data_IF_569242836729
#
_entry.id   IF_569242836729
#
_cell.length_a   1.000
_cell.length_b   1.000
_cell.length_c   1.000
_cell.angle_alpha   90.00
_cell.angle_beta   90.00
_cell.angle_gamma   90.00
#
_symmetry.space_group_name_H-M   'P 1'
#
loop_
_entity.id
_entity.type
_entity.pdbx_description
1 polymer ?
#
# COMPACT_ATOMS: atom_id res chain seq x y z
N UNK A 1 61.22 22.35 -26.69
CA UNK A 1 61.24 23.16 -28.04
C UNK A 1 59.82 23.94 -27.76
N UNK A 2 59.96 25.17 -27.06
CA UNK A 2 58.78 25.68 -26.77
C UNK A 2 58.24 26.52 -27.70
N UNK A 3 56.89 27.03 -28.08
CA UNK A 3 56.25 27.85 -28.03
C UNK A 3 54.55 27.77 -28.35
N UNK A 4 53.94 28.57 -27.61
CA UNK A 4 52.97 29.14 -28.49
C UNK A 4 51.77 29.48 -27.50
N UNK A 5 51.56 30.60 -26.82
CA UNK A 5 50.55 31.27 -25.68
C UNK A 5 49.66 31.69 -26.93
N UNK A 6 48.19 31.43 -26.93
CA UNK A 6 46.89 31.75 -27.70
C UNK A 6 46.65 32.93 -26.65
N UNK A 7 46.31 34.23 -27.15
CA UNK A 7 45.73 35.06 -26.46
C UNK A 7 44.19 34.93 -27.14
N UNK A 8 43.74 34.76 -25.97
CA UNK A 8 42.07 34.70 -26.48
C UNK A 8 41.48 35.77 -25.77
N UNK A 9 40.61 36.61 -26.23
CA UNK A 9 40.07 37.75 -25.76
C UNK A 9 38.93 37.87 -24.91
N UNK A 10 38.39 38.58 -23.98
CA UNK A 10 37.65 39.07 -23.22
C UNK A 10 36.01 39.00 -24.05
N UNK A 11 35.41 37.89 -23.53
CA UNK A 11 33.62 38.93 -24.29
C UNK A 11 32.86 39.54 -23.56
N UNK A 12 32.93 40.33 -23.67
CA UNK A 12 31.89 41.86 -23.66
C UNK A 12 30.71 41.48 -22.15
N UNK A 13 30.58 42.28 -21.51
CA UNK A 13 29.43 42.74 -20.72
C UNK A 13 28.08 42.81 -21.27
N UNK A 14 27.59 41.70 -22.18
CA UNK A 14 26.22 42.58 -22.32
C UNK A 14 24.93 41.51 -21.60
N UNK A 15 24.68 42.45 -20.34
CA UNK A 15 22.98 42.39 -20.06
C UNK A 15 22.71 41.26 -19.80
N UNK A 16 22.40 40.48 -18.59
CA UNK A 16 21.73 39.11 -17.92
C UNK A 16 20.36 39.36 -17.65
N UNK A 17 19.53 39.36 -18.48
CA UNK A 17 18.03 39.52 -18.33
C UNK A 17 17.71 38.48 -17.50
N UNK A 18 17.74 38.59 -15.78
CA UNK A 18 17.40 37.59 -15.13
C UNK A 18 15.92 36.92 -15.51
N UNK A 19 15.53 35.82 -16.33
CA UNK A 19 14.23 35.10 -16.44
C UNK A 19 14.07 34.86 -15.41
N UNK A 20 13.10 35.30 -14.23
CA UNK A 20 12.81 34.72 -13.30
C UNK A 20 11.75 33.72 -14.21
N UNK A 21 11.97 32.46 -13.88
CA UNK A 21 11.04 31.28 -14.41
C UNK A 21 10.44 31.07 -13.31
N UNK A 22 9.48 31.63 -12.89
CA UNK A 22 8.75 31.35 -11.72
C UNK A 22 8.33 29.99 -11.97
N UNK A 23 9.15 29.09 -11.66
CA UNK A 23 8.22 27.40 -11.41
C UNK A 23 7.22 27.47 -10.32
N UNK A 24 6.07 27.67 -11.20
CA UNK A 24 4.84 27.53 -10.59
C UNK A 24 4.72 25.95 -10.22
N UNK A 25 5.23 25.06 -9.01
CA UNK A 25 4.76 23.97 -8.45
C UNK A 25 3.50 24.16 -8.27
N UNK A 26 2.65 23.68 -8.90
CA UNK A 26 1.67 23.06 -8.89
C UNK A 26 1.61 22.19 -7.91
N UNK A 27 1.77 22.23 -6.94
CA UNK A 27 1.21 21.00 -6.01
C UNK A 27 -0.11 20.77 -6.42
N UNK A 28 -0.30 19.86 -6.86
CA UNK A 28 -1.43 18.64 -7.31
C UNK A 28 -1.60 18.41 -5.71
N UNK A 29 -2.92 18.83 -5.69
CA UNK A 29 -3.25 18.09 -3.99
C UNK A 29 -3.95 16.60 -4.56
N UNK A 30 -3.00 15.76 -3.76
CA UNK A 30 -3.60 14.51 -3.70
C UNK A 30 -4.83 14.15 -3.68
N UNK A 31 -5.56 13.51 -4.24
CA UNK A 31 -6.81 12.92 -3.48
C UNK A 31 -7.35 12.38 -2.81
N UNK A 32 -8.08 12.63 -1.93
CA UNK A 32 -8.46 12.34 -0.18
C UNK A 32 -7.99 10.38 -0.25
N UNK A 33 -7.58 9.68 -0.12
CA UNK A 33 -6.80 8.35 0.04
C UNK A 33 -8.05 8.05 0.96
N UNK A 34 -8.47 7.16 0.89
CA UNK A 34 -9.26 6.46 2.38
C UNK A 34 -8.03 5.34 2.74
N UNK A 35 -8.05 5.35 4.29
CA UNK A 35 -7.36 4.37 4.88
C UNK A 35 -8.10 4.12 5.51
N UNK A 36 -8.26 2.33 5.33
CA UNK A 36 -9.27 1.39 5.97
C UNK A 36 -8.39 0.66 7.15
N UNK A 37 -8.71 0.84 7.75
CA UNK A 37 -7.93 -0.41 9.31
C UNK A 37 -8.64 -1.50 9.17
N UNK A 38 -7.30 -2.44 8.92
CA UNK A 38 -7.47 -3.92 9.34
C UNK A 38 -8.05 -4.75 10.54
N UNK A 39 -9.76 -4.96 10.51
CA UNK A 39 -10.13 -6.20 11.91
C UNK A 39 -9.47 -6.94 11.93
N UNK A 40 -8.34 -7.55 13.04
CA UNK A 40 -7.71 -8.41 13.82
C UNK A 40 -8.55 -9.83 13.58
N UNK A 41 -9.56 -9.77 14.08
CA UNK A 41 -10.68 -10.37 14.52
C UNK A 41 -11.51 -11.21 13.53
N UNK A 42 -11.61 -10.75 12.03
CA UNK A 42 -11.85 -11.02 10.94
C UNK A 42 -10.66 -10.83 9.95
N UNK A 43 -9.43 -10.79 10.33
CA UNK A 43 -8.21 -10.74 8.93
C UNK A 43 -7.34 -11.61 10.16
N UNK A 44 -6.64 -12.94 8.97
CA UNK A 44 -5.40 -13.23 9.44
C UNK A 44 -4.47 -14.21 8.25
N UNK A 45 -2.92 -13.88 8.40
CA UNK A 45 -2.41 -14.98 7.80
C UNK A 45 -2.38 -16.30 8.17
N UNK A 46 -2.01 -17.36 7.29
CA UNK A 46 -2.09 -18.60 7.30
C UNK A 46 -0.35 -19.06 6.38
N UNK A 47 0.64 -18.55 7.01
CA UNK A 47 2.03 -20.06 6.56
C UNK A 47 2.24 -20.92 6.34
N UNK A 48 3.38 -21.76 5.50
CA UNK A 48 3.29 -23.24 5.52
C UNK A 48 5.03 -22.80 5.18
N UNK A 49 6.25 -23.52 5.87
CA UNK A 49 7.37 -23.39 5.66
C UNK A 49 7.42 -24.91 5.40
N UNK A 50 8.21 -25.67 4.30
CA UNK A 50 8.83 -26.82 3.62
C UNK A 50 9.99 -26.67 3.56
N UNK A 51 11.04 -27.82 4.29
CA UNK A 51 12.14 -28.15 3.67
C UNK A 51 12.27 -29.16 3.40
N UNK A 52 12.72 -29.47 2.19
CA UNK A 52 13.37 -31.19 1.89
C UNK A 52 12.13 -32.21 2.04
N UNK A 53 10.50 -31.73 1.63
CA UNK A 53 9.60 -33.07 1.71
C UNK A 53 8.86 -32.69 2.71
N UNK A 54 9.48 -32.08 4.20
CA UNK A 54 8.91 -31.97 5.59
C UNK A 54 8.25 -30.62 5.78
N UNK A 55 7.08 -30.41 5.97
CA UNK A 55 6.37 -29.21 5.83
C UNK A 55 5.36 -28.94 7.48
N UNK A 56 5.64 -27.72 7.72
CA UNK A 56 4.98 -27.58 8.74
C UNK A 56 4.02 -25.94 8.88
N UNK A 57 2.71 -25.59 9.68
CA UNK A 57 2.42 -24.40 8.82
C UNK A 57 1.53 -24.04 10.45
N UNK A 58 1.54 -22.68 10.38
CA UNK A 58 1.15 -21.72 11.59
C UNK A 58 0.65 -20.48 10.95
N UNK A 59 -0.71 -20.18 12.09
CA UNK A 59 -1.69 -18.86 11.71
C UNK A 59 -1.52 -17.77 12.83
N UNK A 60 -1.73 -16.56 12.22
CA UNK A 60 -1.34 -15.38 13.17
C UNK A 60 -2.79 -14.89 13.18
N UNK A 61 -3.48 -14.02 13.10
CA UNK A 61 -4.30 -12.84 13.41
C UNK A 61 -3.37 -11.90 12.36
N UNK A 62 -4.27 -10.76 11.90
CA UNK A 62 -3.03 -9.27 11.53
C UNK A 62 -4.05 -8.32 11.58
N UNK A 63 -3.18 -7.03 11.33
CA UNK A 63 -3.65 -5.06 12.00
C UNK A 63 -2.84 -5.16 10.92
N UNK A 64 -3.27 -3.63 10.84
CA UNK A 64 -2.60 -2.73 9.96
C UNK A 64 -3.75 -2.20 9.42
N UNK A 65 -3.16 -1.62 7.91
CA UNK A 65 -4.13 -0.79 7.62
C UNK A 65 -4.22 -1.03 6.00
N UNK A 66 -5.20 -0.50 4.94
CA UNK A 66 -5.06 -0.49 3.66
C UNK A 66 -5.14 1.19 2.93
N UNK A 67 -4.79 1.70 2.39
CA UNK A 67 -5.46 3.03 1.58
C UNK A 67 -5.42 2.82 0.22
N UNK A 68 -6.45 3.04 0.21
CA UNK A 68 -7.44 3.19 -1.41
C UNK A 68 -7.42 4.32 -2.16
N UNK A 69 -7.59 4.77 -2.89
CA UNK A 69 -8.49 5.91 -3.75
C UNK A 69 -9.42 5.12 -4.69
N UNK A 70 -11.02 5.60 -4.59
CA UNK A 70 -11.95 5.69 -5.32
C UNK A 70 -12.20 6.75 -6.74
N UNK A 71 -12.78 6.27 -7.78
CA UNK A 71 -12.79 7.07 -8.66
C UNK A 71 -13.91 8.02 -8.79
N UNK A 72 -15.08 7.37 -7.99
CA UNK A 72 -15.62 8.41 -7.13
C UNK A 72 -16.46 7.49 -6.36
N UNK A 73 -16.71 8.29 -5.10
CA UNK A 73 -16.87 7.44 -3.22
C UNK A 73 -18.24 7.14 -3.53
N UNK A 74 -19.15 7.73 -4.09
CA UNK A 74 -20.74 7.24 -4.35
C UNK A 74 -21.25 6.32 -4.94
N UNK A 75 -20.83 5.84 -6.24
CA UNK A 75 -20.37 4.89 -7.11
C UNK A 75 -19.30 4.52 -7.54
N UNK A 76 -18.17 3.92 -7.00
CA UNK A 76 -17.03 3.71 -7.42
C UNK A 76 -17.17 2.42 -9.17
N UNK A 77 -16.16 3.39 -9.99
CA UNK A 77 -16.47 2.09 -10.98
C UNK A 77 -14.80 1.48 -11.16
N UNK A 78 -14.33 2.43 -10.46
CA UNK A 78 -12.27 1.95 -10.43
C UNK A 78 -11.86 2.05 -8.67
N UNK A 79 -11.11 1.26 -8.26
CA UNK A 79 -10.53 1.74 -7.22
C UNK A 79 -8.85 1.24 -7.47
N UNK A 80 -7.77 2.41 -7.14
CA UNK A 80 -6.35 2.53 -6.88
C UNK A 80 -6.31 1.71 -5.16
N UNK A 81 -5.10 0.41 -5.25
CA UNK A 81 -4.57 0.50 -3.61
C UNK A 81 -3.23 1.18 -3.77
N UNK A 82 -3.03 2.12 -3.17
CA UNK A 82 -2.10 3.31 -3.07
C UNK A 82 -1.23 2.59 -1.74
N UNK A 83 -1.55 2.20 -0.79
CA UNK A 83 -0.38 1.49 0.28
C UNK A 83 -1.40 0.64 1.03
N UNK A 84 -0.02 -0.22 1.84
CA UNK A 84 -0.80 -1.28 2.87
C UNK A 84 0.40 -1.58 3.55
N UNK A 85 -0.31 -2.35 4.91
CA UNK A 85 0.70 -2.07 6.06
C UNK A 85 -0.14 -3.62 6.69
N UNK A 86 0.52 -4.75 6.62
CA UNK A 86 -0.03 -5.87 7.15
C UNK A 86 1.04 -6.58 8.34
N UNK A 87 0.83 -7.12 9.05
CA UNK A 87 1.50 -7.51 9.95
C UNK A 87 0.64 -8.38 11.02
N UNK A 88 1.35 -8.88 11.45
CA UNK A 88 1.03 -10.48 12.11
C UNK A 88 1.29 -10.25 13.64
N UNK A 89 0.43 -10.42 14.21
CA UNK A 89 0.07 -10.20 15.72
C UNK A 89 0.66 -10.99 16.64
N UNK A 90 0.83 -12.59 16.44
CA UNK A 90 1.39 -13.18 16.95
C UNK A 90 2.69 -14.16 15.99
N UNK A 91 3.99 -13.97 16.93
CA UNK A 91 5.10 -14.97 16.20
C UNK A 91 4.43 -16.24 15.68
N UNK A 92 5.22 -16.98 14.72
CA UNK A 92 4.75 -17.95 13.96
C UNK A 92 5.85 -19.30 14.43
N UNK A 93 5.29 -20.25 14.94
CA UNK A 93 6.14 -21.43 15.29
C UNK A 93 6.05 -22.68 14.65
N UNK A 94 7.24 -22.96 13.79
CA UNK A 94 7.18 -23.98 12.91
C UNK A 94 8.30 -25.62 13.30
N UNK A 95 8.05 -26.47 13.30
CA UNK A 95 8.15 -27.80 13.82
C UNK A 95 8.20 -28.53 12.75
N UNK A 96 9.59 -28.96 12.20
CA UNK A 96 9.90 -29.79 10.89
C UNK A 96 10.53 -30.92 11.71
N UNK A 97 9.77 -32.30 11.90
CA UNK A 97 10.27 -33.68 12.64
C UNK A 97 10.61 -34.57 11.43
N UNK A 98 12.29 -34.82 11.35
CA UNK A 98 12.86 -36.27 10.59
C UNK A 98 12.44 -36.81 11.42
N UNK A 99 11.87 -37.49 12.00
CA UNK A 99 12.22 -38.25 13.49
C UNK A 99 13.86 -38.48 13.56
N UNK A 100 14.20 -39.84 13.54
CA UNK A 100 15.65 -40.31 13.38
C UNK A 100 16.50 -39.22 13.42
N UNK A 101 16.46 -38.50 12.17
CA UNK A 101 17.57 -37.73 11.65
C UNK A 101 17.63 -36.24 12.02
N UNK A 102 16.73 -35.78 13.37
CA UNK A 102 16.59 -34.66 13.82
C UNK A 102 15.13 -33.60 13.84
N UNK A 103 15.59 -32.47 13.94
CA UNK A 103 14.10 -31.34 14.09
C UNK A 103 14.66 -30.32 13.65
N UNK A 104 13.78 -29.57 12.80
CA UNK A 104 14.18 -28.11 12.65
C UNK A 104 12.91 -27.46 13.45
N UNK A 105 13.43 -26.53 14.69
CA UNK A 105 12.53 -25.24 15.02
C UNK A 105 12.97 -23.92 13.92
N UNK A 106 11.74 -23.55 13.86
CA UNK A 106 11.88 -22.07 13.47
C UNK A 106 10.80 -21.13 14.21
N UNK A 107 11.05 -19.99 14.34
CA UNK A 107 10.27 -19.06 14.75
C UNK A 107 10.41 -17.83 14.51
N UNK A 108 9.04 -17.07 13.70
CA UNK A 108 9.09 -15.94 12.84
C UNK A 108 8.42 -14.76 13.77
N UNK A 109 8.96 -14.11 13.88
CA UNK A 109 8.40 -12.78 14.99
C UNK A 109 8.35 -11.26 14.40
N UNK A 110 7.43 -10.71 14.53
CA UNK A 110 7.28 -8.92 14.01
C UNK A 110 7.16 -8.70 12.56
N UNK A 111 6.81 -10.26 11.93
CA UNK A 111 6.31 -10.33 10.69
C UNK A 111 5.61 -8.74 9.74
N UNK A 112 6.15 -8.48 8.84
CA UNK A 112 5.07 -7.59 8.18
C UNK A 112 5.63 -7.37 6.86
N UNK A 113 4.50 -6.80 6.46
CA UNK A 113 4.29 -6.93 4.45
C UNK A 113 3.84 -5.44 4.13
N UNK A 114 4.39 -4.46 3.59
CA UNK A 114 3.89 -3.15 3.80
C UNK A 114 4.62 -2.53 2.30
N UNK A 115 3.52 -1.81 1.65
CA UNK A 115 4.24 -1.27 0.17
C UNK A 115 5.17 -0.55 0.10
N UNK A 116 5.92 -0.81 -1.81
CA UNK A 116 7.01 -0.60 -1.47
C UNK A 116 6.94 1.15 -2.73
N UNK A 117 6.31 1.50 -2.60
CA UNK A 117 6.03 2.96 -3.60
C UNK A 117 5.29 3.45 -3.37
N UNK A 118 4.43 4.22 -2.03
CA UNK A 118 2.88 4.02 -1.53
C UNK A 118 2.96 5.42 -2.63
N UNK A 119 1.84 5.98 -2.74
CA UNK A 119 0.99 6.69 -3.72
C UNK A 119 0.82 6.33 -5.10
N UNK A 120 0.51 7.43 -5.73
CA UNK A 120 -0.14 7.22 -7.22
C UNK A 120 -0.31 6.22 -7.80
N UNK A 121 -1.02 4.91 -7.70
CA UNK A 121 -0.99 3.87 -8.17
C UNK A 121 -2.17 3.86 -9.56
N UNK A 122 -2.01 3.04 -10.25
CA UNK A 122 -3.20 2.83 -11.28
C UNK A 122 -4.59 3.02 -10.91
N UNK A 123 -5.46 2.86 -11.05
CA UNK A 123 -7.14 2.42 -11.37
C UNK A 123 -7.18 1.41 -11.78
N UNK A 124 -7.91 0.45 -10.75
CA UNK A 124 -8.33 -1.09 -11.63
C UNK A 124 -9.93 -0.87 -11.24
N UNK A 125 -10.49 -1.57 -12.59
CA UNK A 125 -11.97 -1.33 -12.63
C UNK A 125 -12.71 -2.05 -11.87
N UNK A 126 -13.33 -1.99 -11.71
CA UNK A 126 -14.65 -2.77 -10.54
C UNK A 126 -15.72 -3.35 -11.11
N UNK A 127 -15.27 -4.55 -11.06
CA UNK A 127 -16.10 -6.03 -11.99
C UNK A 127 -16.85 -6.55 -10.61
N UNK A 128 -18.05 -6.67 -11.18
CA UNK A 128 -19.40 -7.49 -10.17
C UNK A 128 -18.77 -7.31 -8.45
N UNK A 129 -18.42 -5.97 -8.35
CA UNK A 129 -17.75 -5.80 -6.97
C UNK A 129 -16.44 -5.87 -6.20
N UNK A 130 -15.52 -6.91 -7.09
CA UNK A 130 -14.32 -7.08 -7.00
C UNK A 130 -13.37 -6.23 -8.29
N UNK A 131 -12.00 -6.27 -7.21
CA UNK A 131 -10.57 -5.32 -8.51
C UNK A 131 -10.09 -6.32 -8.06
N UNK A 132 -8.74 -6.07 -8.89
CA UNK A 132 -7.66 -6.89 -9.02
C UNK A 132 -6.49 -5.93 -9.35
N UNK A 133 -5.41 -5.18 -8.64
CA UNK A 133 -4.32 -4.44 -9.21
C UNK A 133 -2.82 -5.69 -8.86
N UNK A 134 -2.93 -5.83 -10.28
CA UNK A 134 -1.31 -6.45 -10.84
C UNK A 134 0.19 -5.31 -10.32
N UNK A 135 1.14 -6.55 -10.12
CA UNK A 135 2.75 -6.33 -9.94
C UNK A 135 3.01 -4.76 -9.08
N UNK A 136 1.80 -5.35 -7.69
CA UNK A 136 1.93 -4.72 -5.83
C UNK A 136 3.26 -4.83 -5.70
N UNK A 137 3.96 -3.91 -5.66
CA UNK A 137 5.41 -3.60 -5.39
C UNK A 137 5.38 -3.52 -3.92
N UNK A 138 5.97 -4.49 -2.81
CA UNK A 138 6.14 -4.93 -1.62
C UNK A 138 7.39 -4.62 -0.58
N UNK A 139 7.62 -4.48 0.07
CA UNK A 139 8.64 -4.86 1.25
C UNK A 139 8.55 -5.72 2.69
N UNK A 140 9.35 -6.61 2.84
CA UNK A 140 9.22 -7.64 4.41
C UNK A 140 9.99 -6.92 5.49
N UNK A 141 9.52 -7.10 6.12
CA UNK A 141 10.05 -6.81 7.97
C UNK A 141 10.08 -7.81 8.98
N UNK A 142 10.57 -8.42 9.84
CA UNK A 142 10.60 -9.08 10.82
C UNK A 142 11.58 -9.96 11.12
N UNK A 143 11.84 -10.88 11.67
CA UNK A 143 12.84 -11.68 12.25
C UNK A 143 12.51 -13.26 11.85
N UNK A 144 13.32 -13.97 11.63
CA UNK A 144 13.11 -15.32 11.62
C UNK A 144 14.13 -16.22 12.30
N UNK A 145 14.14 -16.72 13.11
CA UNK A 145 15.12 -17.59 14.08
C UNK A 145 14.84 -19.06 13.56
N UNK A 146 16.11 -19.77 13.44
CA UNK A 146 15.77 -21.32 13.61
C UNK A 146 16.98 -21.71 14.45
N UNK A 147 16.80 -23.34 14.78
CA UNK A 147 17.56 -24.20 15.63
C UNK A 147 16.99 -25.87 14.51
N UNK A 148 18.02 -26.75 14.08
CA UNK A 148 18.29 -27.46 13.67
C UNK A 148 18.78 -28.00 14.52
N UNK A 149 18.52 -29.82 14.76
CA UNK A 149 19.04 -30.67 15.75
C UNK A 149 19.47 -32.06 14.75
N UNK A 150 20.17 -32.81 15.44
CA UNK A 150 20.40 -34.26 14.96
C UNK A 150 21.14 -34.53 13.79
N UNK A 151 20.94 -34.80 13.13
CA UNK A 151 21.59 -35.25 11.32
C UNK A 151 21.34 -33.88 10.96
N UNK A 152 20.06 -33.36 10.59
CA UNK A 152 20.00 -32.45 9.69
C UNK A 152 21.00 -31.33 10.30
N UNK A 153 21.02 -30.64 11.07
CA UNK A 153 22.33 -29.99 11.36
C UNK A 153 23.34 -30.22 11.10
N UNK A 154 23.97 -31.81 11.23
CA UNK A 154 25.15 -32.02 10.31
C UNK A 154 25.60 -32.15 8.75
N UNK A 155 24.30 -31.79 8.07
CA UNK A 155 23.71 -31.71 6.62
C UNK A 155 24.06 -29.88 6.39
N UNK A 156 23.36 -29.16 7.77
CA UNK A 156 23.25 -27.91 7.07
C UNK A 156 24.92 -27.61 7.26
N UNK A 157 25.61 -27.78 8.14
CA UNK A 157 26.94 -27.67 8.10
C UNK A 157 27.61 -27.84 7.22
N UNK A 158 27.69 -29.07 6.51
CA UNK A 158 28.23 -29.77 5.36
C UNK A 158 28.04 -28.77 3.88
N UNK A 159 26.76 -28.08 4.41
CA UNK A 159 26.76 -27.14 2.64
C UNK A 159 26.75 -25.40 3.30
N UNK A 160 27.36 -25.53 4.23
CA UNK A 160 27.89 -23.74 4.86
C UNK A 160 27.20 -23.06 6.13
N UNK A 161 25.82 -23.52 6.12
CA UNK A 161 24.57 -23.40 6.54
C UNK A 161 24.82 -23.58 7.92
N UNK A 162 25.18 -22.68 9.18
CA UNK A 162 25.03 -23.15 10.69
C UNK A 162 23.70 -23.58 11.11
N UNK A 163 23.84 -24.64 12.46
CA UNK A 163 22.38 -25.10 12.89
C UNK A 163 21.75 -24.01 13.42
N UNK A 164 22.20 -22.65 13.90
CA UNK A 164 21.27 -22.00 14.20
C UNK A 164 21.66 -20.36 14.08
N UNK A 165 20.90 -20.20 13.35
CA UNK A 165 21.15 -18.54 12.79
C UNK A 165 19.71 -17.55 12.79
N UNK A 166 19.85 -16.48 12.47
CA UNK A 166 18.83 -15.08 12.82
C UNK A 166 18.94 -14.83 11.03
N UNK A 167 17.62 -14.95 10.64
CA UNK A 167 17.58 -14.17 9.48
C UNK A 167 16.83 -12.78 9.59
N UNK A 168 17.04 -11.49 9.14
CA UNK A 168 16.21 -9.75 9.16
C UNK A 168 15.61 -10.43 7.68
N UNK A 169 14.41 -10.19 7.57
CA UNK A 169 13.99 -9.93 6.52
C UNK A 169 13.58 -8.70 5.77
N UNK A 170 14.07 -7.60 6.81
CA UNK A 170 14.58 -6.38 6.15
C UNK A 170 15.62 -6.42 5.35
N UNK A 171 16.32 -7.03 5.14
CA UNK A 171 17.54 -6.91 4.30
C UNK A 171 16.90 -7.83 2.99
N UNK A 172 16.30 -8.53 2.69
CA UNK A 172 15.61 -8.89 0.94
C UNK A 172 15.29 -8.12 0.16
N UNK A 173 15.55 -7.89 -0.51
CA UNK A 173 14.93 -6.97 -2.00
C UNK A 173 13.79 -6.91 -1.89
N UNK A 174 12.66 -5.41 -2.18
CA UNK A 174 11.58 -5.83 -2.82
C UNK A 174 10.94 -7.03 -3.71
N UNK A 175 10.03 -7.35 -3.15
CA UNK A 175 9.44 -8.48 -3.67
C UNK A 175 7.68 -7.71 -4.22
N UNK A 176 7.33 -8.72 -5.58
CA UNK A 176 6.19 -7.97 -6.29
C UNK A 176 5.27 -9.33 -5.87
N UNK A 177 4.04 -8.67 -5.51
CA UNK A 177 2.68 -9.29 -5.80
C UNK A 177 2.17 -9.30 -6.89
N UNK A 178 2.00 -10.66 -7.88
CA UNK A 178 1.70 -10.47 -9.08
C UNK A 178 -0.08 -10.19 -9.23
N UNK A 179 -0.63 -10.19 -8.30
CA UNK A 179 -1.90 -10.22 -8.13
C UNK A 179 -2.72 -10.03 -6.52
N UNK A 180 -2.93 -8.93 -6.47
CA UNK A 180 -4.22 -8.81 -5.20
C UNK A 180 -5.43 -8.25 -5.59
N UNK A 181 -6.00 -9.15 -5.33
CA UNK A 181 -7.97 -9.45 -5.51
C UNK A 181 -8.63 -9.11 -4.61
N UNK A 182 -9.34 -8.21 -4.58
CA UNK A 182 -10.48 -8.38 -3.40
C UNK A 182 -11.59 -7.62 -3.82
N UNK A 183 -12.38 -7.67 -3.35
CA UNK A 183 -13.98 -7.93 -2.93
C UNK A 183 -14.70 -6.58 -1.83
N UNK A 184 -15.00 -5.44 -3.03
CA UNK A 184 -15.24 -3.82 -2.60
C UNK A 184 -16.66 -4.11 -1.89
N UNK A 185 -17.49 -3.19 -0.93
CA UNK A 185 -18.46 -2.95 -0.53
C UNK A 185 -18.59 -1.62 -0.19
N UNK A 186 -19.52 -0.50 -0.33
CA UNK A 186 -20.08 0.37 0.28
C UNK A 186 -21.64 -0.20 0.65
N UNK A 187 -21.91 0.17 2.35
CA UNK A 187 -22.89 -0.53 2.89
C UNK A 187 -23.10 0.63 4.31
N UNK A 188 -24.13 1.65 4.45
CA UNK A 188 -24.51 2.69 5.20
C UNK A 188 -23.47 3.38 5.83
N UNK A 189 -22.84 4.10 4.26
CA UNK A 189 -21.72 5.51 4.63
C UNK A 189 -20.62 4.51 4.73
N UNK A 190 -20.21 2.69 5.09
CA UNK A 190 -18.79 2.29 5.53
C UNK A 190 -18.03 1.84 4.07
N UNK A 191 -17.04 1.89 3.81
CA UNK A 191 -16.34 1.25 2.55
C UNK A 191 -15.75 -0.17 3.72
N UNK A 192 -15.72 -1.03 3.11
CA UNK A 192 -15.56 -2.56 3.03
C UNK A 192 -14.61 -3.27 2.07
N UNK A 193 -13.41 -3.50 2.32
CA UNK A 193 -12.26 -4.13 1.29
C UNK A 193 -11.92 -5.54 2.08
N UNK A 194 -12.68 -6.75 1.39
CA UNK A 194 -12.16 -8.36 1.63
C UNK A 194 -11.21 -8.42 0.49
N UNK A 195 -9.91 -9.02 0.93
CA UNK A 195 -8.33 -9.10 0.21
C UNK A 195 -7.73 -10.33 0.34
N UNK A 196 -7.27 -10.89 -0.36
CA UNK A 196 -6.65 -11.96 -0.40
C UNK A 196 -5.20 -11.42 -0.88
N UNK A 197 -3.87 -11.75 -0.27
CA UNK A 197 -2.44 -11.84 -0.99
C UNK A 197 -1.96 -13.23 -0.86
N UNK A 198 -1.59 -13.80 -2.14
CA UNK A 198 -1.08 -14.99 -1.75
C UNK A 198 0.65 -14.49 -1.80
N UNK A 199 1.62 -15.48 -1.15
CA UNK A 199 3.21 -15.48 -1.54
C UNK A 199 3.48 -16.78 -1.51
N UNK A 200 4.77 -17.30 -2.31
CA UNK A 200 4.98 -17.96 -2.71
C UNK A 200 7.04 -18.06 -2.80
N UNK A 201 7.51 -17.95 -2.01
CA UNK A 201 9.12 -17.31 -2.45
C UNK A 201 10.17 -18.88 -1.76
N UNK A 202 10.71 -18.94 -2.67
CA UNK A 202 12.14 -20.20 -2.01
C UNK A 202 12.65 -19.59 -0.88
N UNK A 203 13.11 -20.17 0.55
CA UNK A 203 13.95 -19.87 1.66
C UNK A 203 15.55 -19.10 1.05
N UNK A 204 16.10 -19.59 -0.27
CA UNK A 204 16.87 -19.23 -0.65
C UNK A 204 16.91 -18.96 -2.25
N UNK A 205 16.99 -18.19 -3.02
CA UNK A 205 16.47 -17.72 -4.57
C UNK A 205 17.88 -18.22 -5.19
N UNK A 206 18.41 -18.04 -4.92
CA UNK A 206 19.66 -19.38 -4.94
C UNK A 206 20.13 -20.58 -5.55
N UNK A 207 19.00 -21.39 -4.57
CA UNK A 207 19.27 -22.79 -4.01
C UNK A 207 17.56 -23.38 -3.91
N UNK A 208 16.61 -23.24 -4.26
CA UNK A 208 15.23 -23.19 -4.35
C UNK A 208 14.99 -24.65 -3.82
N UNK A 209 15.40 -25.79 -4.09
CA UNK A 209 15.57 -27.23 -3.44
C UNK A 209 15.48 -27.22 -2.14
N UNK A 210 15.86 -26.28 -1.35
CA UNK A 210 16.22 -25.92 0.15
C UNK A 210 15.50 -26.26 0.62
N UNK A 211 14.12 -25.54 0.29
CA UNK A 211 13.26 -24.77 1.02
C UNK A 211 12.01 -23.60 0.49
N UNK A 212 10.93 -24.25 0.80
CA UNK A 212 10.07 -23.03 0.38
C UNK A 212 9.20 -22.70 1.14
N UNK A 213 8.72 -21.08 1.60
CA UNK A 213 7.63 -20.72 2.22
C UNK A 213 6.45 -20.08 1.29
N UNK A 214 5.30 -20.69 1.54
CA UNK A 214 3.66 -20.66 0.96
C UNK A 214 2.72 -19.97 1.77
N UNK A 215 2.12 -19.32 1.41
CA UNK A 215 0.94 -19.02 2.14
C UNK A 215 0.27 -17.70 1.94
N UNK A 216 -1.09 -17.52 2.69
CA UNK A 216 -1.95 -16.23 2.37
C UNK A 216 -1.78 -15.48 3.58
N UNK A 217 -2.80 -14.12 3.03
CA UNK A 217 -2.83 -12.96 4.45
C UNK A 217 -4.41 -13.26 3.67
N UNK A 218 -5.51 -12.95 4.38
CA UNK A 218 -7.42 -12.66 4.39
C UNK A 218 -6.82 -11.48 5.13
N UNK A 219 -7.31 -10.16 4.17
CA UNK A 219 -7.48 -9.03 5.04
C UNK A 219 -8.91 -8.39 5.19
N UNK A 220 -9.44 -7.88 5.93
CA UNK A 220 -10.75 -7.30 6.15
C UNK A 220 -10.87 -6.38 6.59
N UNK A 221 -10.95 -5.04 6.09
CA UNK A 221 -10.53 -3.89 6.40
C UNK A 221 -11.81 -3.07 6.05
N UNK A 222 -11.80 -1.56 7.24
CA UNK A 222 -13.20 -0.76 7.02
C UNK A 222 -12.89 0.34 7.19
N UNK A 223 -13.26 1.61 6.48
CA UNK A 223 -13.53 2.95 6.91
C UNK A 223 -14.89 3.70 6.51
N UNK A 224 -14.63 4.67 7.11
CA UNK A 224 -16.47 5.67 6.48
C UNK A 224 -15.48 6.08 5.62
N UNK A 225 -16.61 6.15 4.85
CA UNK A 225 -16.78 7.05 3.45
C UNK A 225 -16.43 8.81 3.82
N UNK A 226 -15.68 9.70 2.96
CA UNK A 226 -15.44 10.95 3.23
C UNK A 226 -16.58 11.12 3.08
N UNK A 227 -17.33 12.59 3.53
CA UNK A 227 -18.81 12.75 2.98
C UNK A 227 -18.53 13.31 1.38
N UNK A 228 -19.32 12.37 0.83
CA UNK A 228 -19.24 12.57 -1.05
C UNK A 228 -19.87 13.61 -1.42
N UNK A 229 -19.36 13.68 -2.95
CA UNK A 229 -20.22 15.20 -3.61
C UNK A 229 -21.35 15.02 -3.81
N UNK A 230 -22.10 14.60 -3.21
CA UNK A 230 -23.71 14.81 -2.77
C UNK A 230 -24.37 15.84 -1.99
N UNK A 231 -24.22 17.01 -2.13
CA UNK A 231 -24.30 18.26 -1.43
C UNK A 231 -25.92 18.51 -1.34
N UNK A 232 -26.95 17.97 -1.84
CA UNK A 232 -28.01 18.10 -1.78
C UNK A 232 -29.20 16.78 -1.03
N UNK A 233 -28.46 15.86 -1.18
CA UNK A 233 -28.93 14.53 -0.65
C UNK A 233 -30.03 13.87 -1.01
N UNK A 234 -29.50 13.64 -2.79
CA UNK A 234 -30.58 13.01 -3.60
C UNK A 234 -30.16 11.49 -4.10
N UNK A 235 -28.54 11.65 -3.64
CA UNK A 235 -27.76 10.50 -3.86
C UNK A 235 -26.83 10.57 -5.31
N UNK A 236 -26.68 11.78 -5.75
CA UNK A 236 -25.77 11.93 -7.22
C UNK A 236 -25.01 12.82 -7.24
N UNK A 237 -24.16 13.34 -7.97
CA UNK A 237 -23.39 14.46 -8.08
C UNK A 237 -23.66 15.10 -9.27
N UNK A 238 -24.54 15.98 -9.36
CA UNK A 238 -24.96 16.89 -10.10
C UNK A 238 -24.70 18.18 -10.09
N UNK A 239 -25.44 18.91 -11.05
CA UNK A 239 -25.93 20.30 -11.18
C UNK A 239 -26.36 21.06 -10.20
N UNK A 240 -26.99 20.19 -9.24
CA UNK A 240 -27.95 20.51 -7.97
C UNK A 240 -26.70 21.03 -7.04
N UNK A 241 -25.91 19.62 -6.91
CA UNK A 241 -24.40 19.73 -6.05
C UNK A 241 -23.48 20.93 -6.28
N UNK A 242 -23.25 20.99 -7.39
CA UNK A 242 -22.24 22.25 -8.15
C UNK A 242 -22.47 23.19 -7.50
N UNK A 243 -24.42 23.48 -8.21
CA UNK A 243 -24.49 24.95 -7.17
C UNK A 243 -24.24 25.05 -5.76
N UNK A 244 -24.45 24.00 -4.73
CA UNK A 244 -24.03 24.13 -3.55
C UNK A 244 -22.90 24.28 -3.25
N UNK A 245 -22.05 23.56 -4.01
CA UNK A 245 -20.37 23.62 -4.42
C UNK A 245 -20.38 25.17 -4.17
N UNK A 246 -20.57 25.54 -4.79
CA UNK A 246 -20.09 26.93 -5.61
C UNK A 246 -20.85 27.79 -4.39
N UNK A 247 -21.83 28.03 -3.61
CA UNK A 247 -22.03 28.85 -2.61
C UNK A 247 -20.95 28.52 -1.77
N UNK A 248 -20.06 27.07 -1.29
CA UNK A 248 -19.88 26.94 0.08
C UNK A 248 -18.35 27.50 -0.91
N UNK A 249 -17.34 27.23 -2.06
CA UNK A 249 -16.31 27.47 -2.33
C UNK A 249 -15.92 29.31 -1.50
N UNK A 250 -14.66 28.98 -0.51
CA UNK A 250 -14.10 30.14 0.01
C UNK A 250 -12.91 30.46 -0.53
N UNK A 251 -12.22 29.11 -0.70
CA UNK A 251 -10.97 28.82 -1.27
C UNK A 251 -10.01 28.66 -0.31
N UNK A 252 -8.47 28.37 -1.19
CA UNK A 252 -7.37 28.08 -0.28
C UNK A 252 -7.23 28.61 1.53
N UNK A 253 -7.37 28.35 2.51
CA UNK A 253 -6.58 28.70 4.17
C UNK A 253 -8.03 29.37 4.07
N UNK A 254 -9.03 29.80 4.09
CA UNK A 254 -10.62 30.15 4.02
C UNK A 254 -11.84 29.53 4.77
N UNK A 255 -12.35 29.58 5.21
CA UNK A 255 -13.52 28.67 6.25
C UNK A 255 -14.30 28.56 4.64
N UNK A 256 -15.02 27.64 4.85
CA UNK A 256 -16.25 27.58 3.41
C UNK A 256 -17.68 28.99 3.65
N UNK A 257 -17.93 29.52 2.64
CA UNK A 257 -18.30 30.79 1.99
C UNK A 257 -19.73 30.95 2.75
N UNK A 258 -19.53 32.11 3.24
CA UNK A 258 -20.85 32.66 3.93
C UNK A 258 -22.03 31.96 3.50
N UNK A 259 -22.54 31.91 2.23
CA UNK A 259 -23.49 31.49 1.66
C UNK A 259 -23.35 29.80 1.49
N UNK A 260 -22.95 28.99 2.17
CA UNK A 260 -22.97 27.35 2.26
C UNK A 260 -24.50 27.53 3.15
N UNK A 261 -25.03 26.43 2.30
CA UNK A 261 -26.60 25.87 2.91
C UNK A 261 -25.83 25.30 4.52
N UNK A 262 -26.92 26.12 5.13
CA UNK A 262 -26.52 24.92 6.79
C UNK A 262 -26.44 23.28 6.52
N UNK A 263 -25.63 22.35 7.09
CA UNK A 263 -25.87 21.31 6.98
C UNK A 263 -24.75 20.64 5.86
N UNK A 264 -24.36 21.33 5.21
CA UNK A 264 -24.01 20.69 3.79
C UNK A 264 -22.48 21.14 4.07
N UNK A 265 -22.16 19.67 3.46
CA UNK A 265 -20.03 19.81 4.07
C UNK A 265 -19.53 19.43 2.59
N UNK A 266 -18.82 20.52 1.67
CA UNK A 266 -18.56 20.98 0.91
C UNK A 266 -17.17 21.02 1.01
N UNK A 267 -16.64 20.77 1.87
CA UNK A 267 -14.90 20.67 2.69
C UNK A 267 -15.04 18.50 2.01
N UNK A 268 -14.57 18.30 0.51
CA UNK A 268 -14.25 16.77 0.52
C UNK A 268 -13.29 16.39 0.70
N UNK A 269 -12.04 16.84 0.99
CA UNK A 269 -10.73 16.28 1.58
C UNK A 269 -10.70 16.74 3.03
N UNK A 270 -11.28 17.54 3.71
CA UNK A 270 -10.90 17.14 4.92
C UNK A 270 -10.33 18.09 5.50
N UNK A 271 -9.86 19.42 4.88
CA UNK A 271 -8.83 20.27 5.50
C UNK A 271 -9.35 21.84 6.15
N UNK A 272 -10.69 21.38 6.39
CA UNK A 272 -10.84 22.71 6.87
C UNK A 272 -11.48 23.79 6.30
N UNK A 273 -11.20 23.84 4.96
CA UNK A 273 -11.60 24.79 3.37
C UNK A 273 -12.50 23.79 2.32
N UNK A 274 -12.50 24.93 1.65
CA UNK A 274 -13.92 24.32 0.69
C UNK A 274 -12.98 25.12 -0.80
N UNK A 275 -12.07 24.70 -1.43
CA UNK A 275 -11.15 25.15 -3.00
C UNK A 275 -11.03 23.96 -4.04
N UNK A 276 -10.05 24.43 -4.51
CA UNK A 276 -10.10 23.46 -6.00
C UNK A 276 -10.09 22.21 -5.78
N UNK A 277 -9.21 21.63 -4.55
CA UNK A 277 -9.09 20.32 -4.53
C UNK A 277 -9.88 19.37 -3.96
N UNK A 278 -10.71 20.27 -3.01
CA UNK A 278 -12.78 19.63 -3.08
C UNK A 278 -13.38 19.60 -4.70
N UNK A 279 -13.23 20.72 -5.41
CA UNK A 279 -13.40 20.92 -6.60
C UNK A 279 -13.19 19.75 -7.61
N UNK A 280 -11.77 19.16 -7.87
CA UNK A 280 -11.09 18.30 -8.11
C UNK A 280 -11.89 16.93 -8.25
N UNK A 281 -12.33 16.39 -6.40
CA UNK A 281 -12.92 15.42 -6.18
C UNK A 281 -14.36 15.14 -6.81
N UNK A 282 -15.21 16.44 -6.10
CA UNK A 282 -16.27 16.84 -6.92
C UNK A 282 -16.57 16.48 -8.42
N UNK A 283 -15.83 16.87 -9.47
CA UNK A 283 -15.49 16.67 -10.54
C UNK A 283 -15.20 15.81 -11.40
N UNK A 284 -14.85 14.44 -10.08
CA UNK A 284 -14.34 13.23 -10.64
C UNK A 284 -15.78 12.29 -10.45
N UNK A 285 -16.94 12.78 -9.98
CA UNK A 285 -18.17 12.31 -9.48
C UNK A 285 -19.23 12.78 -10.54
N UNK A 286 -18.97 14.23 -11.36
CA UNK A 286 -19.88 15.41 -11.61
C UNK A 286 -20.27 14.76 -13.14
N UNK A 287 -19.77 13.73 -13.44
CA UNK A 287 -20.00 13.31 -14.91
C UNK A 287 -20.40 11.48 -14.99
N UNK A 288 -20.88 11.11 -14.66
CA UNK A 288 -20.96 9.64 -14.15
C UNK A 288 -23.09 10.39 -14.04
#
# INVERSE_FOLDING_TARGET
>A
MPQAAADLGEPDASGEKTMICALLLTMAAAPADIELTIDPNTSRIDVELCVQDECDSDQSSISGFLTVELDCPLDPAAVALEDFDVVADQPLEFHLDYGFFGDIFADARDLRLFHAQPGDQPFNPIIDGSFTANNVPFLKDGVVAYLAEGLICGILRNLGVPCEDEVDLGDDPPGILDEVSADIAIEEGVLRISGRLDFDEPLDPENPELGRITGFAIMNASAPLPSGPDLDGDKDADLADMRAFQLCFGGSGNPPGEACPQGVNADLDNDDDVDLDDYRIFFRCFAK
#
